data_IF_341498386451
#
_entry.id   IF_341498386451
#
_cell.length_a   1.000
_cell.length_b   1.000
_cell.length_c   1.000
_cell.angle_alpha   90.00
_cell.angle_beta   90.00
_cell.angle_gamma   90.00
#
_symmetry.space_group_name_H-M   'P 1'
#
loop_
_entity.id
_entity.type
_entity.pdbx_description
1 polymer ?
#
# COMPACT_ATOMS: atom_id res chain seq x y z
N UNK A 1 -5.77 2.38 1.60
CA UNK A 1 -4.99 3.55 1.55
C UNK A 1 -3.26 3.06 2.38
N UNK A 2 -2.66 2.71 2.12
CA UNK A 2 -1.42 2.63 2.52
C UNK A 2 -0.59 3.63 3.39
N UNK A 3 0.06 3.02 4.48
CA UNK A 3 0.61 3.87 5.19
C UNK A 3 2.20 3.30 5.41
N UNK A 4 3.01 3.98 5.61
CA UNK A 4 4.32 3.91 5.75
C UNK A 4 4.65 2.96 6.81
N UNK A 5 6.23 2.33 6.64
CA UNK A 5 6.47 1.08 7.76
C UNK A 5 7.11 1.58 9.10
N UNK A 6 7.03 3.09 9.07
CA UNK A 6 7.34 3.49 10.45
C UNK A 6 5.51 3.49 11.26
N UNK A 7 5.08 3.53 10.37
CA UNK A 7 3.43 3.72 10.77
C UNK A 7 2.72 3.32 11.01
N UNK A 8 3.06 2.01 10.33
CA UNK A 8 2.35 0.09 10.80
C UNK A 8 3.22 0.06 12.33
N UNK A 9 4.07 -0.30 12.48
CA UNK A 9 5.40 -0.39 13.63
C UNK A 9 4.83 0.81 14.23
N UNK A 10 4.42 1.83 14.10
CA UNK A 10 4.05 1.99 15.71
C UNK A 10 2.23 2.06 16.28
N UNK A 11 1.90 2.26 15.24
CA UNK A 11 0.50 1.14 15.26
C UNK A 11 0.30 -0.27 16.04
N UNK A 12 1.12 -0.75 15.62
CA UNK A 12 1.44 -2.35 15.84
C UNK A 12 1.80 -1.96 17.11
N UNK A 13 2.79 -1.56 17.27
CA UNK A 13 3.35 -1.12 19.07
C UNK A 13 2.36 -1.13 20.09
N UNK A 14 1.54 -0.29 19.57
CA UNK A 14 0.42 0.04 20.27
C UNK A 14 -0.52 -0.90 20.90
N UNK A 15 -0.44 -2.00 19.78
CA UNK A 15 -1.52 -3.31 19.84
C UNK A 15 -0.71 -4.10 20.57
N UNK A 16 0.72 -3.75 21.18
CA UNK A 16 1.57 -4.90 21.82
C UNK A 16 2.46 -5.80 20.96
N UNK A 17 2.45 -5.48 19.83
CA UNK A 17 3.18 -6.60 18.62
C UNK A 17 4.81 -5.53 18.78
N UNK A 18 5.97 -6.74 19.18
CA UNK A 18 6.79 -5.83 19.66
C UNK A 18 7.81 -5.29 18.07
N UNK A 19 8.38 -4.19 18.49
CA UNK A 19 9.50 -3.67 17.30
C UNK A 19 10.83 -3.38 17.48
N UNK A 20 11.72 -3.05 17.02
CA UNK A 20 13.13 -2.65 17.20
C UNK A 20 12.61 -1.11 17.39
N UNK A 21 13.78 -0.77 18.80
CA UNK A 21 13.70 0.67 18.87
C UNK A 21 14.48 1.50 17.50
N UNK A 22 13.72 2.59 16.71
CA UNK A 22 14.20 3.08 15.87
C UNK A 22 13.22 4.42 15.63
N UNK A 23 13.91 5.43 14.90
CA UNK A 23 12.79 6.85 14.68
C UNK A 23 13.47 7.41 13.07
N UNK A 24 12.40 8.29 13.18
CA UNK A 24 12.42 9.09 11.68
C UNK A 24 14.00 9.67 11.03
N UNK A 25 14.55 10.25 10.28
CA UNK A 25 15.15 10.83 9.48
C UNK A 25 15.00 11.46 8.70
N UNK A 26 15.23 13.24 7.99
CA UNK A 26 14.98 13.72 7.20
C UNK A 26 16.17 13.90 6.63
N UNK A 27 16.98 14.19 7.22
CA UNK A 27 18.74 14.19 6.37
C UNK A 27 19.71 13.14 7.15
N UNK A 28 20.78 13.63 6.73
CA UNK A 28 21.54 12.06 6.70
C UNK A 28 22.22 12.72 8.33
N UNK A 29 22.25 13.98 8.85
CA UNK A 29 22.78 14.22 9.95
C UNK A 29 21.70 13.85 11.37
N UNK A 30 20.26 14.35 10.80
CA UNK A 30 19.42 13.12 11.42
C UNK A 30 19.40 12.08 11.67
N UNK A 31 19.74 11.39 10.32
CA UNK A 31 20.31 9.74 10.76
C UNK A 31 20.91 9.28 11.33
N UNK A 32 21.66 9.84 11.65
CA UNK A 32 23.37 9.96 12.47
C UNK A 32 22.77 10.02 13.80
N UNK A 33 21.91 10.92 14.39
CA UNK A 33 21.86 11.30 15.71
C UNK A 33 20.77 10.22 16.06
N UNK A 34 19.67 10.30 15.13
CA UNK A 34 18.60 8.88 15.82
C UNK A 34 19.51 7.72 15.92
N UNK A 35 20.78 7.38 15.25
CA UNK A 35 21.56 6.16 15.76
C UNK A 35 21.99 6.14 17.29
N UNK A 36 22.33 7.77 16.97
CA UNK A 36 23.12 7.20 18.76
C UNK A 36 22.20 7.35 19.38
N UNK A 37 21.16 8.04 19.41
CA UNK A 37 20.19 7.84 20.43
C UNK A 37 19.38 6.88 20.62
N UNK A 38 19.66 5.77 19.79
CA UNK A 38 18.63 4.35 20.20
C UNK A 38 20.47 3.71 20.65
N UNK A 39 21.87 3.88 20.34
CA UNK A 39 22.96 2.83 20.44
C UNK A 39 22.55 1.75 20.22
N UNK A 40 23.80 0.98 20.44
CA UNK A 40 24.32 0.10 19.83
C UNK A 40 25.34 -0.02 19.32
N UNK A 41 25.84 -1.51 18.77
CA UNK A 41 26.69 -1.60 17.54
C UNK A 41 26.39 -1.24 15.82
N UNK A 42 25.35 -1.83 15.49
CA UNK A 42 24.86 -1.80 14.22
C UNK A 42 23.08 -1.14 14.22
N UNK A 43 22.74 -0.40 13.15
CA UNK A 43 22.05 0.21 12.75
C UNK A 43 21.13 -0.95 11.73
N UNK A 44 20.05 -0.56 11.15
CA UNK A 44 19.67 -0.61 9.79
C UNK A 44 18.66 0.96 9.43
N UNK A 45 19.13 1.67 8.21
CA UNK A 45 18.61 2.30 7.09
C UNK A 45 17.76 2.10 6.56
N UNK A 46 16.04 2.47 6.65
CA UNK A 46 15.47 1.98 5.28
C UNK A 46 14.61 3.19 4.54
N UNK A 47 14.95 3.35 3.57
CA UNK A 47 13.54 4.13 2.62
C UNK A 47 12.21 3.78 3.06
N UNK A 48 11.53 5.04 3.66
CA UNK A 48 10.40 4.92 3.56
C UNK A 48 9.62 5.33 2.12
N UNK A 49 9.34 4.28 1.85
CA UNK A 49 7.90 4.38 0.65
C UNK A 49 6.81 3.52 0.98
N UNK A 50 5.88 3.36 0.04
CA UNK A 50 4.83 2.51 -0.15
C UNK A 50 4.90 1.31 -0.99
N UNK A 51 6.42 0.21 -1.01
CA UNK A 51 5.97 -0.72 -1.89
C UNK A 51 7.10 -1.63 -0.71
N UNK A 52 6.67 -2.83 -0.99
CA UNK A 52 7.91 -4.08 -0.49
C UNK A 52 9.22 -3.83 -1.67
N UNK A 53 9.89 -5.07 -1.24
CA UNK A 53 10.69 -5.24 -2.24
C UNK A 53 12.23 -4.09 -2.20
N UNK A 54 11.95 -3.56 -1.16
CA UNK A 54 13.36 -2.21 -0.63
C UNK A 54 14.24 -2.98 -0.59
N UNK A 55 14.85 -4.22 -0.31
CA UNK A 55 16.28 -4.42 0.54
C UNK A 55 16.88 -4.96 -1.00
N UNK A 56 16.23 -5.44 -1.97
CA UNK A 56 16.79 -5.73 -3.35
C UNK A 56 16.94 -4.14 -4.33
N UNK A 57 16.13 -3.48 -3.70
CA UNK A 57 16.20 -2.39 -4.95
C UNK A 57 18.01 -1.23 -3.74
N UNK A 58 18.09 -1.79 -2.88
CA UNK A 58 19.17 -1.00 -2.60
C UNK A 58 18.39 -0.03 -1.09
N UNK A 59 17.36 0.09 -0.79
CA UNK A 59 16.56 0.74 0.11
C UNK A 59 16.82 0.68 1.32
N UNK A 60 17.38 -0.55 1.82
CA UNK A 60 17.75 -0.82 3.12
C UNK A 60 19.35 -1.66 2.86
N UNK A 61 19.77 -0.54 4.42
CA UNK A 61 21.25 -0.58 4.41
C UNK A 61 21.64 -0.69 5.94
N UNK A 62 22.52 -1.94 6.19
CA UNK A 62 22.48 -2.35 7.31
C UNK A 62 24.32 -1.35 7.91
N UNK A 63 24.39 -0.88 8.79
CA UNK A 63 25.37 0.34 8.93
C UNK A 63 26.09 0.10 10.15
N UNK A 64 27.36 -0.07 10.67
CA UNK A 64 28.11 0.11 11.77
C UNK A 64 28.53 0.93 12.42
N UNK A 65 29.25 2.53 11.55
CA UNK A 65 29.54 3.36 11.56
C UNK A 65 28.29 4.72 11.42
N UNK A 66 28.60 5.94 11.96
CA UNK A 66 28.08 6.97 12.26
C UNK A 66 28.13 6.87 9.84
N UNK A 67 29.48 7.00 10.25
CA UNK A 67 29.93 7.43 8.42
C UNK A 67 28.63 6.80 7.08
N UNK A 68 28.85 5.51 7.68
CA UNK A 68 27.96 4.72 6.96
C UNK A 68 26.62 5.32 6.80
N UNK A 69 26.09 5.51 7.58
CA UNK A 69 24.44 5.68 8.32
C UNK A 69 24.03 7.46 7.25
N UNK A 70 25.45 8.24 7.50
CA UNK A 70 25.37 9.54 6.54
C UNK A 70 25.35 9.34 5.30
N UNK A 71 26.18 8.01 4.56
CA UNK A 71 26.03 8.07 3.14
C UNK A 71 24.98 7.03 2.87
N UNK A 72 24.48 6.29 3.42
CA UNK A 72 23.32 5.51 3.34
C UNK A 72 21.99 6.45 2.93
N UNK A 73 21.77 7.16 3.66
CA UNK A 73 20.90 8.53 3.80
C UNK A 73 21.18 9.19 2.98
N UNK A 74 22.27 9.86 2.84
CA UNK A 74 22.44 10.65 1.29
C UNK A 74 22.30 10.09 0.12
N UNK A 75 22.47 8.67 -0.18
CA UNK A 75 22.08 8.13 -1.13
C UNK A 75 20.91 8.18 -1.38
N UNK A 76 20.34 7.43 -0.21
CA UNK A 76 18.58 7.29 -0.57
C UNK A 76 17.63 8.46 -0.68
N UNK A 77 17.91 9.65 0.43
CA UNK A 77 17.19 10.68 0.57
C UNK A 77 17.23 11.57 -1.23
N UNK A 78 15.54 12.22 -0.95
CA UNK A 78 15.64 12.66 -2.59
C UNK A 78 15.65 11.79 -3.93
N UNK A 79 15.73 11.16 -3.74
CA UNK A 79 15.98 10.09 -5.05
C UNK A 79 14.97 9.50 -4.91
N UNK A 80 14.63 8.53 -6.10
CA UNK A 80 13.08 7.83 -6.42
C UNK A 80 13.75 6.46 -6.51
N UNK A 81 13.20 5.46 -5.52
CA UNK A 81 13.84 4.31 -5.58
C UNK A 81 12.45 3.62 -6.96
N UNK A 82 13.40 2.49 -7.45
CA UNK A 82 12.32 1.34 -7.77
C UNK A 82 12.36 0.18 -7.63
N UNK A 83 11.41 -0.87 -7.11
CA UNK A 83 11.27 -1.91 -6.55
C UNK A 83 10.95 -2.51 -7.68
N UNK A 84 10.56 -4.01 -7.39
CA UNK A 84 9.36 -4.73 -8.34
C UNK A 84 8.15 -4.83 -8.29
N UNK A 85 7.77 -4.24 -7.43
CA UNK A 85 5.98 -3.60 -7.19
C UNK A 85 5.80 -2.19 -7.30
N UNK A 86 6.98 -1.00 -7.67
CA UNK A 86 6.47 0.30 -7.94
C UNK A 86 6.32 -0.05 -10.04
N UNK A 87 6.27 1.44 -10.52
CA UNK A 87 6.10 1.53 -11.81
C UNK A 87 7.62 2.05 -12.06
N UNK A 88 7.70 2.38 -13.30
CA UNK A 88 9.25 2.54 -13.67
C UNK A 88 9.67 4.34 -13.46
N UNK A 89 8.20 4.89 -12.66
CA UNK A 89 9.22 6.22 -12.03
C UNK A 89 9.89 6.07 -10.60
N UNK A 90 9.13 5.13 -10.15
CA UNK A 90 9.33 4.55 -9.01
C UNK A 90 8.82 5.47 -7.41
N UNK A 91 9.23 5.39 -6.25
CA UNK A 91 8.32 6.27 -5.27
C UNK A 91 9.31 6.95 -4.86
N UNK A 92 9.52 8.49 -5.02
CA UNK A 92 10.35 9.68 -4.05
C UNK A 92 10.31 9.04 -2.60
N UNK A 93 11.70 8.89 -2.36
CA UNK A 93 12.26 8.48 -0.66
C UNK A 93 12.10 10.03 0.23
N UNK A 94 11.10 10.40 0.45
CA UNK A 94 11.12 11.65 1.52
C UNK A 94 11.80 11.60 2.59
N UNK A 95 11.97 10.22 3.67
CA UNK A 95 12.04 9.95 4.92
C UNK A 95 13.15 8.88 5.04
N UNK A 96 13.63 8.61 5.91
CA UNK A 96 14.42 7.20 6.38
C UNK A 96 13.40 7.42 7.61
N UNK A 97 13.62 5.44 7.91
CA UNK A 97 13.41 4.88 9.36
C UNK A 97 15.00 4.49 9.77
N UNK A 98 15.19 4.96 10.82
CA UNK A 98 16.78 4.46 11.81
C UNK A 98 16.48 3.53 12.78
N UNK A 99 16.69 2.10 12.87
CA UNK A 99 16.60 1.29 13.90
C UNK A 99 17.69 0.34 14.11
N UNK A 100 17.51 -0.15 15.39
CA UNK A 100 18.63 -1.13 15.78
C UNK A 100 18.72 -2.30 15.07
N UNK A 101 19.81 -2.58 14.84
CA UNK A 101 19.86 -4.19 13.88
C UNK A 101 19.50 -5.47 15.03
N UNK A 102 18.95 -6.05 14.76
CA UNK A 102 18.52 -7.58 15.31
C UNK A 102 19.18 -8.55 15.12
N UNK A 103 19.43 -9.48 15.90
CA UNK A 103 19.85 -11.05 15.61
C UNK A 103 19.31 -11.07 15.98
N UNK A 104 18.95 -12.39 14.31
CA UNK A 104 18.22 -12.58 13.60
C UNK A 104 18.79 -14.27 13.65
N UNK A 105 17.86 -14.70 14.74
CA UNK A 105 17.94 -16.82 14.56
C UNK A 105 16.78 -16.98 13.31
N UNK A 106 15.50 -16.79 13.11
CA UNK A 106 14.58 -17.49 12.14
C UNK A 106 13.80 -16.17 11.52
N UNK A 107 13.54 -16.42 10.62
CA UNK A 107 12.22 -15.07 9.77
C UNK A 107 11.17 -16.08 9.55
N UNK A 108 9.89 -15.26 9.98
CA UNK A 108 8.55 -15.51 9.55
C UNK A 108 7.95 -15.13 8.97
N UNK A 109 6.86 -15.68 7.36
CA UNK A 109 5.86 -14.77 7.15
C UNK A 109 5.17 -14.35 7.91
N UNK A 110 4.17 -13.46 7.91
CA UNK A 110 2.59 -13.29 8.38
C UNK A 110 1.96 -12.77 7.96
N UNK A 111 0.76 -12.65 7.97
CA UNK A 111 -0.12 -11.73 6.97
C UNK A 111 -1.87 -11.99 7.80
N UNK A 112 -1.99 -10.92 7.81
CA UNK A 112 -3.53 -11.13 7.98
C UNK A 112 -4.29 -10.32 7.20
N UNK A 113 -5.31 -10.99 6.47
CA UNK A 113 -6.16 -10.18 4.96
C UNK A 113 -7.65 -10.87 5.02
N UNK A 114 -8.93 -9.86 3.94
CA UNK A 114 -9.67 -10.36 4.03
C UNK A 114 -9.50 -11.09 3.01
N UNK A 115 -9.92 -12.11 3.10
CA UNK A 115 -10.09 -13.64 1.94
C UNK A 115 -11.54 -13.42 1.34
N UNK A 116 -11.50 -13.09 -0.01
CA UNK A 116 -12.54 -13.14 -0.89
C UNK A 116 -13.18 -14.13 -1.13
N UNK A 117 -12.48 -15.31 -1.12
CA UNK A 117 -13.01 -16.80 -1.19
C UNK A 117 -13.83 -17.16 -0.45
N UNK A 118 -13.79 -16.96 1.15
CA UNK A 118 -14.24 -17.24 1.97
C UNK A 118 -14.92 -16.59 2.73
N UNK A 119 -14.92 -15.21 2.46
CA UNK A 119 -15.56 -13.82 2.79
C UNK A 119 -15.32 -13.69 4.47
N UNK A 120 -13.98 -14.16 5.07
CA UNK A 120 -13.57 -14.32 6.30
C UNK A 120 -12.17 -13.19 6.25
N UNK A 121 -12.10 -12.88 7.64
CA UNK A 121 -10.50 -12.39 8.12
C UNK A 121 -9.84 -13.78 7.77
N UNK A 122 -8.88 -14.07 7.36
CA UNK A 122 -7.82 -15.09 7.43
C UNK A 122 -6.06 -14.37 7.75
N UNK A 123 -5.92 -15.43 8.48
CA UNK A 123 -4.67 -15.16 8.99
C UNK A 123 -3.88 -16.26 8.21
N UNK A 124 -2.59 -16.07 7.89
CA UNK A 124 -1.73 -16.59 7.30
C UNK A 124 -0.22 -16.43 7.79
N UNK A 125 0.34 -17.67 7.39
CA UNK A 125 1.74 -17.37 7.65
C UNK A 125 3.22 -18.70 7.46
N UNK A 126 4.13 -18.80 7.14
CA UNK A 126 4.88 -19.41 6.67
C UNK A 126 6.56 -19.15 7.15
N UNK A 127 7.33 -20.32 7.41
CA UNK A 127 8.51 -20.55 7.93
C UNK A 127 9.55 -19.61 6.73
N UNK A 128 9.10 -19.72 5.46
CA UNK A 128 9.45 -19.22 4.84
C UNK A 128 9.55 -17.56 4.62
N UNK A 129 9.96 -16.93 5.87
CA UNK A 129 9.93 -15.12 6.08
C UNK A 129 11.23 -14.82 5.22
N UNK A 130 10.82 -13.27 5.06
CA UNK A 130 12.13 -12.35 4.26
C UNK A 130 11.73 -13.07 2.59
N UNK A 131 11.08 -13.82 2.16
CA UNK A 131 10.54 -13.88 0.80
C UNK A 131 9.40 -13.35 0.55
N UNK A 132 8.86 -12.82 -0.44
CA UNK A 132 7.14 -12.10 -1.53
C UNK A 132 6.74 -13.05 -0.98
N UNK A 133 5.34 -12.92 -0.90
CA UNK A 133 4.38 -13.90 -0.37
C UNK A 133 3.89 -15.09 -1.73
N UNK A 134 4.04 -13.69 -2.57
CA UNK A 134 3.86 -14.55 -4.15
C UNK A 134 4.91 -15.68 -4.49
N UNK A 135 6.39 -15.25 -4.22
CA UNK A 135 7.52 -16.47 -4.33
C UNK A 135 6.77 -17.35 -3.31
N UNK A 136 6.21 -17.38 -2.19
CA UNK A 136 6.19 -18.75 -1.50
C UNK A 136 4.59 -19.30 -1.50
N UNK A 137 3.80 -18.94 -2.43
CA UNK A 137 3.23 -19.31 -2.71
C UNK A 137 3.15 -20.12 -4.46
N UNK A 138 3.80 -19.53 -5.08
CA UNK A 138 4.26 -20.70 -6.28
C UNK A 138 5.30 -21.46 -6.29
N UNK A 139 6.71 -21.57 -5.04
CA UNK A 139 7.64 -21.96 -5.09
C UNK A 139 7.16 -23.46 -3.70
N UNK A 140 6.87 -22.80 -2.48
CA UNK A 140 6.59 -23.50 -1.37
C UNK A 140 4.97 -23.53 -0.48
N UNK A 141 3.97 -23.70 -1.44
CA UNK A 141 2.86 -23.78 -0.79
C UNK A 141 2.12 -24.78 -0.22
N UNK A 142 2.90 -25.33 0.13
CA UNK A 142 2.53 -26.50 1.53
C UNK A 142 3.63 -25.61 2.55
N UNK A 143 3.89 -25.02 2.66
CA UNK A 143 4.39 -23.80 4.09
C UNK A 143 3.35 -23.50 4.47
N UNK A 144 2.47 -22.69 3.44
CA UNK A 144 1.60 -21.66 3.57
C UNK A 144 0.47 -22.17 5.04
N UNK A 145 0.34 -22.05 6.18
CA UNK A 145 -0.51 -22.32 7.23
C UNK A 145 -1.62 -20.83 7.29
N UNK A 146 -2.75 -21.78 6.87
CA UNK A 146 -4.08 -20.37 7.01
C UNK A 146 -4.42 -21.11 8.04
N UNK A 147 -5.54 -19.99 8.64
CA UNK A 147 -6.64 -19.78 9.65
C UNK A 147 -7.79 -18.88 9.40
N UNK A 148 -8.85 -19.43 9.38
CA UNK A 148 -10.00 -18.56 8.85
C UNK A 148 -10.56 -17.76 10.25
N UNK A 149 -10.86 -16.55 10.72
CA UNK A 149 -11.60 -16.21 11.60
C UNK A 149 -12.74 -16.09 11.58
N UNK A 150 -13.39 -16.80 12.25
CA UNK A 150 -14.88 -16.25 12.48
C UNK A 150 -15.06 -14.94 12.98
N UNK A 151 -16.23 -14.64 12.09
CA UNK A 151 -16.54 -12.87 12.30
C UNK A 151 -17.09 -12.69 13.72
N UNK A 152 -17.81 -13.48 14.05
CA UNK A 152 -18.68 -13.14 15.58
C UNK A 152 -17.94 -13.60 16.63
N UNK A 153 -16.99 -14.80 16.21
CA UNK A 153 -15.87 -15.33 17.74
C UNK A 153 -14.73 -14.00 17.62
N UNK A 154 -14.12 -13.95 16.51
CA UNK A 154 -12.88 -13.27 16.44
C UNK A 154 -11.53 -13.98 16.41
N UNK A 155 -10.61 -13.89 16.70
CA UNK A 155 -9.67 -14.69 16.46
C UNK A 155 -9.08 -15.25 17.62
N UNK A 156 -9.49 -16.88 18.03
CA UNK A 156 -9.68 -17.10 19.14
C UNK A 156 -7.22 -17.61 19.93
N UNK A 157 -7.34 -17.81 20.81
CA UNK A 157 -5.91 -18.43 21.21
C UNK A 157 -5.71 -19.40 20.89
N UNK A 158 -6.65 -20.70 20.48
CA UNK A 158 -6.10 -22.04 20.42
C UNK A 158 -5.75 -22.08 18.87
N UNK A 159 -6.41 -20.96 18.07
CA UNK A 159 -5.75 -20.85 16.73
C UNK A 159 -4.67 -20.07 16.44
N UNK A 160 -4.34 -19.35 17.22
CA UNK A 160 -2.92 -19.02 17.37
C UNK A 160 -1.98 -19.84 17.64
N UNK A 161 -2.62 -20.35 18.72
CA UNK A 161 -1.35 -21.64 19.47
C UNK A 161 -1.68 -22.80 17.69
N UNK A 162 -2.45 -23.31 17.47
CA UNK A 162 -2.16 -23.68 16.03
C UNK A 162 -1.05 -23.47 15.32
N UNK A 163 -1.73 -22.40 14.88
CA UNK A 163 -0.12 -21.76 14.11
C UNK A 163 1.34 -21.69 14.22
N UNK A 164 1.17 -21.27 15.68
CA UNK A 164 2.24 -21.32 16.16
C UNK A 164 2.94 -22.34 16.12
N UNK A 165 2.80 -23.95 16.37
CA UNK A 165 2.83 -25.14 16.50
C UNK A 165 3.17 -25.38 15.10
N UNK A 166 2.11 -24.86 14.40
CA UNK A 166 2.24 -25.06 12.63
C UNK A 166 3.68 -24.59 12.14
N UNK A 167 4.25 -23.97 12.61
CA UNK A 167 5.34 -23.12 12.11
C UNK A 167 6.40 -23.79 12.82
N UNK A 168 6.44 -24.79 13.91
CA UNK A 168 7.59 -25.33 14.59
C UNK A 168 8.08 -24.65 15.67
N UNK A 169 7.57 -23.55 16.26
CA UNK A 169 8.06 -22.85 17.00
C UNK A 169 8.30 -23.54 18.53
N UNK A 170 9.34 -22.82 19.32
CA UNK A 170 9.69 -23.58 20.32
C UNK A 170 8.62 -23.19 21.87
N UNK A 171 7.89 -24.36 22.55
CA UNK A 171 6.96 -24.13 23.60
C UNK A 171 7.34 -22.86 24.31
N UNK A 172 8.53 -22.17 24.85
CA UNK A 172 8.81 -20.85 25.17
C UNK A 172 8.10 -19.45 24.00
N UNK A 173 7.80 -19.81 23.18
CA UNK A 173 8.16 -18.64 21.57
C UNK A 173 6.04 -18.80 21.47
N UNK A 174 5.58 -20.08 21.71
CA UNK A 174 4.49 -20.10 21.86
C UNK A 174 3.53 -19.00 22.30
N UNK A 175 3.24 -18.81 23.57
CA UNK A 175 2.81 -17.94 24.37
C UNK A 175 2.83 -15.92 23.46
N UNK A 176 3.93 -15.99 23.23
CA UNK A 176 4.90 -14.46 22.48
C UNK A 176 4.29 -14.08 21.48
N UNK A 177 3.96 -15.41 20.63
CA UNK A 177 3.47 -15.69 19.23
C UNK A 177 1.78 -15.77 19.41
N UNK A 178 1.19 -15.78 20.42
CA UNK A 178 -0.27 -15.65 20.82
C UNK A 178 -0.59 -14.19 21.06
N UNK A 179 0.16 -13.87 21.82
CA UNK A 179 -0.41 -12.21 22.46
C UNK A 179 -0.05 -11.52 20.88
N UNK A 180 0.75 -11.62 20.67
CA UNK A 180 1.54 -10.92 18.94
C UNK A 180 0.33 -10.94 18.06
N UNK A 181 -0.14 -12.18 17.66
CA UNK A 181 -1.42 -12.83 16.57
C UNK A 181 -2.57 -11.78 17.25
N UNK A 182 -3.23 -12.41 18.47
CA UNK A 182 -4.14 -11.21 18.95
C UNK A 182 -3.77 -9.85 18.97
N UNK A 183 -2.58 -9.39 19.14
CA UNK A 183 -2.67 -7.85 19.36
C UNK A 183 -2.85 -7.53 17.52
N UNK A 184 -1.97 -8.34 16.70
CA UNK A 184 -2.13 -7.71 15.19
C UNK A 184 -3.42 -7.71 14.83
N UNK A 185 -4.53 -9.00 14.82
CA UNK A 185 -5.72 -8.77 14.88
C UNK A 185 -6.43 -8.04 15.29
N UNK A 186 -6.51 -7.55 16.81
CA UNK A 186 -7.27 -6.28 16.76
C UNK A 186 -6.70 -5.19 16.29
N UNK A 187 -5.51 -4.94 15.84
CA UNK A 187 -5.41 -3.94 14.98
C UNK A 187 -5.73 -3.78 13.67
N UNK A 188 -6.25 -4.93 13.06
CA UNK A 188 -6.18 -5.04 11.77
C UNK A 188 -8.22 -4.74 12.17
N UNK A 189 -8.61 -5.62 12.60
CA UNK A 189 -10.28 -5.06 12.76
C UNK A 189 -10.23 -3.72 13.57
N UNK A 190 -9.90 -3.43 14.22
CA UNK A 190 -10.35 -2.46 15.25
C UNK A 190 -10.34 -0.77 14.66
N UNK A 191 -9.48 -0.79 13.42
CA UNK A 191 -8.76 -0.08 12.28
C UNK A 191 -9.49 0.05 11.29
N UNK A 192 -10.16 -0.75 10.71
CA UNK A 192 -10.35 -1.10 9.55
C UNK A 192 -9.53 -1.51 8.36
N UNK A 193 -8.50 -2.20 8.75
CA UNK A 193 -7.51 -2.75 7.79
C UNK A 193 -7.93 -3.51 6.60
N UNK A 194 -7.43 -3.73 5.60
CA UNK A 194 -7.87 -4.30 4.61
C UNK A 194 -6.51 -5.50 4.69
N UNK A 195 -5.27 -4.99 5.18
CA UNK A 195 -4.01 -5.85 4.88
C UNK A 195 -3.10 -5.38 6.54
N UNK A 196 -3.13 -6.56 7.13
CA UNK A 196 -1.57 -6.56 8.25
C UNK A 196 -0.62 -7.66 7.66
N UNK A 197 0.47 -6.97 7.21
CA UNK A 197 1.64 -7.82 6.83
C UNK A 197 3.05 -7.64 7.46
N UNK A 198 3.18 -8.87 8.05
CA UNK A 198 4.98 -8.20 8.84
C UNK A 198 5.71 -9.12 8.34
N UNK A 199 6.73 -8.97 7.56
CA UNK A 199 7.31 -9.99 6.56
C UNK A 199 8.85 -8.95 6.58
N UNK A 200 9.97 -9.41 7.71
CA UNK A 200 9.89 -10.41 8.42
C UNK A 200 9.41 -10.26 9.80
N UNK A 201 8.73 -11.50 10.48
CA UNK A 201 8.53 -11.78 11.80
C UNK A 201 9.96 -12.38 12.08
N UNK A 202 10.84 -11.96 13.23
CA UNK A 202 11.75 -12.26 13.41
C UNK A 202 11.56 -12.92 15.13
N UNK A 203 12.18 -13.92 14.91
CA UNK A 203 12.80 -14.66 16.05
C UNK A 203 14.18 -14.40 16.51
N UNK A 204 14.55 -14.08 17.67
CA UNK A 204 15.77 -13.15 18.24
C UNK A 204 16.62 -14.50 18.52
N UNK A 205 17.60 -14.54 18.58
CA UNK A 205 18.84 -15.04 18.74
C UNK A 205 18.75 -14.99 20.82
N UNK A 206 18.09 -14.24 21.30
CA UNK A 206 17.48 -14.33 22.77
C UNK A 206 16.62 -14.85 23.01
N UNK A 207 15.52 -15.42 22.02
CA UNK A 207 14.24 -16.16 21.93
C UNK A 207 12.92 -14.92 22.21
N UNK A 208 13.06 -13.86 21.45
CA UNK A 208 11.93 -12.97 21.46
C UNK A 208 11.35 -13.12 19.99
N UNK A 209 10.31 -12.57 19.63
CA UNK A 209 9.69 -12.40 18.50
C UNK A 209 9.30 -10.48 18.21
N UNK A 210 9.93 -10.19 17.32
CA UNK A 210 10.19 -8.62 16.39
C UNK A 210 9.26 -8.76 15.08
N UNK A 211 8.62 -7.66 15.32
CA UNK A 211 8.27 -7.15 13.96
C UNK A 211 9.16 -6.30 12.90
N UNK A 212 10.02 -7.04 12.28
CA UNK A 212 11.26 -6.57 11.91
C UNK A 212 11.09 -5.45 10.32
N UNK A 213 9.84 -5.81 9.58
CA UNK A 213 9.16 -5.14 8.67
C UNK A 213 7.45 -5.22 9.11
N UNK A 214 7.07 -4.14 8.31
CA UNK A 214 5.27 -4.31 8.93
C UNK A 214 4.61 -3.31 6.98
N UNK A 215 4.15 -3.65 6.94
CA UNK A 215 2.84 -3.07 5.66
C UNK A 215 1.60 -3.58 6.26
N UNK A 216 0.66 -1.97 6.11
CA UNK A 216 -0.43 -1.69 6.28
C UNK A 216 -0.81 -1.32 5.16
N UNK A 217 -2.22 -1.85 5.16
CA UNK A 217 -3.67 -1.18 4.18
C UNK A 217 -4.69 -0.80 5.13
N UNK A 218 -5.52 0.32 4.42
CA UNK A 218 -6.92 0.32 5.39
C UNK A 218 -7.73 0.40 3.86
N UNK A 219 -8.82 0.33 4.40
CA UNK A 219 -10.43 0.66 3.79
C UNK A 219 -10.61 1.65 3.56
N UNK A 220 -10.73 2.14 2.29
CA UNK A 220 -11.03 3.74 1.83
C UNK A 220 -12.42 4.20 2.61
N UNK A 221 -13.23 2.89 2.01
CA UNK A 221 -14.55 3.44 2.84
C UNK A 221 -14.50 3.20 4.01
N UNK A 222 -14.03 3.35 5.18
CA UNK A 222 -13.68 3.69 6.43
C UNK A 222 -13.13 4.28 7.00
N UNK A 223 -12.45 5.52 5.97
CA UNK A 223 -11.50 6.67 6.75
C UNK A 223 -12.31 7.39 7.14
N UNK A 224 -13.52 7.72 7.01
CA UNK A 224 -14.49 8.79 7.27
C UNK A 224 -14.73 8.28 8.91
N UNK A 225 -14.91 7.21 9.50
CA UNK A 225 -14.50 6.73 10.98
C UNK A 225 -13.52 6.31 11.73
N UNK A 226 -12.73 7.06 10.75
CA UNK A 226 -10.97 6.38 11.32
C UNK A 226 -10.14 8.07 10.83
N UNK A 227 -10.24 9.08 11.41
CA UNK A 227 -9.26 10.33 11.64
C UNK A 227 -7.86 10.30 11.51
N UNK A 228 -7.72 8.91 12.76
CA UNK A 228 -6.27 9.46 13.35
C UNK A 228 -5.41 8.62 11.95
N UNK A 229 -6.45 7.39 11.21
CA UNK A 229 -5.94 6.65 10.03
C UNK A 229 -5.77 7.76 8.46
N UNK A 230 -6.77 7.74 8.48
CA UNK A 230 -7.00 9.08 7.32
C UNK A 230 -5.64 10.40 7.26
N UNK A 231 -5.31 10.69 8.73
CA UNK A 231 -4.02 11.61 8.67
C UNK A 231 -3.38 11.05 8.41
N UNK A 232 -2.71 9.67 8.68
CA UNK A 232 -1.59 9.55 8.01
C UNK A 232 -1.13 9.31 6.26
N UNK A 233 -1.96 9.35 5.71
CA UNK A 233 -2.09 9.68 4.16
C UNK A 233 -0.96 10.03 3.56
N UNK A 234 -0.42 9.39 2.79
CA UNK A 234 0.96 9.94 2.09
C UNK A 234 0.81 10.24 0.49
N UNK A 235 0.29 11.25 -0.03
CA UNK A 235 -0.02 11.73 -1.13
C UNK A 235 1.38 11.97 -2.42
N UNK A 236 2.46 12.15 -1.54
CA UNK A 236 4.12 11.98 -2.59
C UNK A 236 4.25 10.76 -2.83
N UNK A 237 3.46 9.57 -2.27
CA UNK A 237 3.25 8.18 -2.68
C UNK A 237 2.90 7.66 -3.43
N UNK A 238 1.42 8.75 -3.96
CA UNK A 238 0.61 8.60 -5.04
C UNK A 238 0.68 8.65 -6.09
N UNK A 239 -0.19 8.44 -6.91
CA UNK A 239 -0.23 9.40 -8.37
C UNK A 239 -0.45 10.55 -8.55
N UNK A 240 0.12 11.63 -8.66
CA UNK A 240 -0.59 12.95 -8.64
C UNK A 240 -2.24 13.15 -9.60
N UNK A 241 -1.93 12.69 -10.66
CA UNK A 241 -3.33 12.76 -11.47
C UNK A 241 -4.31 11.50 -10.70
N UNK A 242 -4.23 10.32 -9.76
CA UNK A 242 -4.76 10.05 -9.28
C UNK A 242 -5.46 10.46 -8.07
N UNK A 243 -4.92 11.34 -7.05
CA UNK A 243 -4.38 12.17 -6.08
C UNK A 243 -5.65 13.55 -6.23
N UNK A 244 -5.06 13.77 -7.18
CA UNK A 244 -6.22 15.21 -8.22
C UNK A 244 -7.65 14.81 -8.27
N UNK A 245 -7.20 13.64 -8.82
CA UNK A 245 -9.06 12.84 -9.11
C UNK A 245 -9.79 12.65 -8.00
N UNK A 246 -9.24 11.60 -7.06
CA UNK A 246 -9.77 11.74 -5.71
C UNK A 246 -10.67 12.91 -4.64
N UNK A 247 -9.63 14.37 -4.93
CA UNK A 247 -10.22 15.02 -4.21
C UNK A 247 -11.16 16.24 -4.50
N UNK A 248 -11.52 15.32 -5.98
CA UNK A 248 -12.63 15.96 -6.39
C UNK A 248 -13.81 15.39 -6.81
N UNK A 249 -13.40 13.94 -5.88
CA UNK A 249 -15.16 12.51 -5.54
C UNK A 249 -14.40 11.99 -7.22
N UNK A 250 -13.70 11.66 -8.03
CA UNK A 250 -13.57 11.31 -9.14
C UNK A 250 -12.72 9.90 -8.68
N UNK A 251 -13.10 8.65 -8.99
CA UNK A 251 -12.36 7.25 -9.43
C UNK A 251 -11.69 7.27 -10.68
N UNK A 252 -10.44 7.63 -10.33
CA UNK A 252 -9.13 7.50 -11.66
C UNK A 252 -8.14 6.42 -11.30
N UNK A 253 -7.79 5.83 -12.68
CA UNK A 253 -6.68 5.22 -12.78
C UNK A 253 -5.75 5.62 -13.75
N UNK A 254 -4.07 6.40 -13.76
CA UNK A 254 -3.77 6.44 -15.13
C UNK A 254 -2.86 5.33 -15.69
N UNK A 255 -3.16 5.41 -17.23
CA UNK A 255 -2.39 4.13 -17.80
C UNK A 255 -1.36 4.38 -18.50
N UNK A 256 -0.93 4.04 -19.31
CA UNK A 256 0.18 4.56 -20.52
C UNK A 256 -0.10 4.37 -21.98
N UNK A 257 -1.48 4.64 -22.04
CA UNK A 257 -2.01 5.05 -23.22
C UNK A 257 -2.02 6.82 -23.60
N UNK A 258 -2.44 6.85 -24.95
CA UNK A 258 -3.26 7.96 -25.40
C UNK A 258 -4.50 8.47 -25.80
N UNK A 259 -5.47 7.55 -25.46
CA UNK A 259 -7.07 7.83 -25.66
C UNK A 259 -7.43 7.86 -24.30
N UNK A 260 -7.90 8.93 -23.71
CA UNK A 260 -8.61 9.51 -22.39
C UNK A 260 -9.68 9.10 -22.83
N UNK A 261 -10.31 8.25 -21.38
CA UNK A 261 -11.61 7.78 -21.61
C UNK A 261 -12.36 8.70 -19.76
N UNK A 262 -14.05 9.01 -20.31
CA UNK A 262 -14.48 9.39 -19.21
C UNK A 262 -16.04 8.43 -19.27
N UNK A 263 -15.88 7.64 -18.69
CA UNK A 263 -17.59 6.96 -18.25
C UNK A 263 -18.06 7.22 -17.38
N UNK A 264 -19.11 6.60 -17.09
CA UNK A 264 -20.08 6.56 -15.36
C UNK A 264 -20.50 4.21 -15.41
N UNK A 265 -19.70 4.63 -14.45
CA UNK A 265 -20.26 3.07 -13.70
C UNK A 265 -18.90 2.52 -14.32
N UNK A 266 -17.98 1.64 -13.24
CA UNK A 266 -16.75 0.83 -13.17
C UNK A 266 -16.35 -0.04 -14.28
N UNK A 267 -17.74 -0.93 -14.16
CA UNK A 267 -17.92 -2.29 -15.29
C UNK A 267 -17.91 -1.79 -16.67
N UNK A 268 -18.80 -0.53 -16.70
CA UNK A 268 -18.71 -0.24 -19.08
C UNK A 268 -17.49 0.68 -18.60
N UNK A 269 -16.59 1.77 -18.04
CA UNK A 269 -15.34 1.98 -17.82
C UNK A 269 -14.31 0.63 -18.48
N UNK A 270 -14.34 -0.49 -17.54
CA UNK A 270 -13.57 -1.37 -17.91
C UNK A 270 -13.87 -2.17 -19.47
N UNK A 271 -14.94 -2.28 -19.73
CA UNK A 271 -15.33 -3.06 -21.00
C UNK A 271 -14.82 -1.85 -22.10
N UNK A 272 -15.13 -0.48 -22.01
CA UNK A 272 -14.63 0.21 -22.76
C UNK A 272 -12.97 0.48 -23.22
N UNK A 273 -12.45 0.36 -21.92
CA UNK A 273 -10.92 0.67 -22.22
C UNK A 273 -10.42 -1.01 -23.01
N UNK A 274 -11.41 -1.82 -22.38
CA UNK A 274 -11.07 -3.10 -23.54
C UNK A 274 -11.27 -3.07 -25.00
N UNK A 275 -12.58 -2.59 -25.39
CA UNK A 275 -12.91 -2.42 -26.67
C UNK A 275 -11.57 -1.81 -27.22
N UNK A 276 -11.42 -0.15 -27.05
CA UNK A 276 -9.87 0.00 -27.22
C UNK A 276 -9.02 0.04 -27.61
N UNK A 277 -8.56 -1.15 -26.62
CA UNK A 277 -7.84 -1.92 -27.07
C UNK A 277 -7.60 -3.60 -28.30
N UNK A 278 -9.18 -3.75 -27.84
CA UNK A 278 -9.31 -4.45 -28.83
C UNK A 278 -9.52 -4.10 -30.25
N UNK A 279 -9.51 -2.88 -30.85
CA UNK A 279 -9.64 -1.84 -31.77
C UNK A 279 -7.75 -1.33 -32.11
N UNK A 280 -7.27 -1.37 -31.29
CA UNK A 280 -5.92 -1.59 -31.76
C UNK A 280 -5.33 0.23 -30.67
N UNK A 281 -6.15 0.58 -30.21
CA UNK A 281 -5.90 1.96 -29.45
C UNK A 281 -5.38 1.54 -28.00
N UNK A 282 -4.86 2.63 -27.55
CA UNK A 282 -4.13 2.46 -25.88
C UNK A 282 -4.86 3.48 -25.19
N UNK A 283 -5.65 2.96 -24.08
CA UNK A 283 -6.45 3.68 -23.28
C UNK A 283 -5.41 4.25 -22.52
N UNK A 284 -5.63 5.94 -21.67
CA UNK A 284 -4.63 6.67 -21.13
C UNK A 284 -5.10 6.36 -19.83
N UNK A 285 -6.33 6.02 -19.26
CA UNK A 285 -6.81 5.93 -18.05
C UNK A 285 -8.18 5.02 -18.04
N UNK A 286 -8.28 4.65 -16.45
CA UNK A 286 -9.57 4.93 -16.67
C UNK A 286 -10.30 5.73 -15.96
N UNK A 287 -11.47 6.36 -15.69
CA UNK A 287 -12.11 7.04 -15.22
C UNK A 287 -13.77 7.04 -14.64
N UNK A 288 -13.92 6.55 -13.42
CA UNK A 288 -15.71 6.36 -13.34
C UNK A 288 -16.18 7.83 -12.89
N UNK A 289 -16.98 8.41 -13.57
CA UNK A 289 -17.96 9.48 -12.94
C UNK A 289 -19.40 9.36 -12.33
N UNK A 290 -19.60 8.08 -11.77
CA UNK A 290 -20.32 7.43 -10.94
C UNK A 290 -21.70 7.90 -11.83
N UNK A 291 -22.77 7.30 -10.80
CA UNK A 291 -24.52 7.58 -11.55
C UNK A 291 -25.12 9.00 -11.79
N UNK A 292 -24.40 9.71 -11.06
CA UNK A 292 -24.63 11.14 -11.33
C UNK A 292 -24.09 12.49 -12.22
N UNK A 293 -23.83 12.39 -12.92
CA UNK A 293 -23.30 12.82 -14.21
C UNK A 293 -23.41 14.30 -14.16
N UNK A 294 -23.51 15.22 -13.33
CA UNK A 294 -24.04 16.42 -13.66
C UNK A 294 -23.01 17.55 -14.28
N UNK A 295 -23.45 18.29 -15.20
CA UNK A 295 -22.56 19.28 -16.01
C UNK A 295 -21.12 19.38 -15.00
N UNK A 296 -20.71 20.18 -14.19
CA UNK A 296 -19.93 20.40 -13.23
C UNK A 296 -18.86 19.09 -13.05
N UNK A 297 -19.36 17.91 -13.09
CA UNK A 297 -18.73 16.91 -12.67
C UNK A 297 -18.23 16.22 -13.81
N UNK A 298 -18.90 16.40 -15.06
CA UNK A 298 -18.35 15.94 -16.58
C UNK A 298 -17.18 17.16 -16.78
N UNK A 299 -17.25 18.48 -16.21
CA UNK A 299 -15.83 19.35 -16.64
C UNK A 299 -15.20 19.49 -15.40
N UNK A 300 -15.39 18.77 -14.38
CA UNK A 300 -13.97 18.50 -13.99
C UNK A 300 -13.53 17.01 -14.16
N UNK A 301 -14.19 16.35 -14.21
CA UNK A 301 -13.57 14.70 -15.13
C UNK A 301 -12.29 15.51 -16.60
N UNK A 302 -13.16 16.50 -17.15
CA UNK A 302 -12.54 16.73 -18.62
C UNK A 302 -11.34 17.59 -17.98
N UNK A 303 -11.15 18.24 -16.89
CA UNK A 303 -9.93 18.90 -16.65
C UNK A 303 -8.84 17.49 -15.81
N UNK A 304 -9.49 16.37 -15.36
CA UNK A 304 -8.23 15.76 -14.85
C UNK A 304 -7.97 14.66 -16.12
N UNK A 305 -8.51 14.33 -16.88
CA UNK A 305 -8.13 13.57 -18.35
C UNK A 305 -6.96 14.46 -19.00
N UNK A 306 -7.60 15.84 -19.74
CA UNK A 306 -6.83 17.10 -20.41
C UNK A 306 -5.53 17.26 -19.40
N UNK A 307 -5.01 16.82 -18.08
CA UNK A 307 -4.46 17.29 -16.93
C UNK A 307 -2.99 16.17 -17.82
N UNK A 308 -2.81 15.12 -18.51
CA UNK A 308 -2.26 14.01 -19.36
C UNK A 308 -1.80 14.83 -20.19
N UNK A 309 -0.94 14.85 -20.59
CA UNK A 309 0.01 15.40 -21.73
C UNK A 309 -0.07 14.40 -22.85
N UNK A 310 0.01 12.93 -22.62
CA UNK A 310 0.17 11.68 -23.67
C UNK A 310 -0.92 11.80 -24.29
N UNK A 311 -2.62 12.19 -23.81
CA UNK A 311 -3.48 12.29 -23.90
C UNK A 311 -3.99 13.03 -25.62
N UNK A 312 -4.23 12.73 -26.76
CA UNK A 312 -4.39 12.70 -27.91
C UNK A 312 -5.93 13.10 -28.11
N UNK A 313 -6.59 11.86 -28.10
CA UNK A 313 -7.95 12.42 -28.10
C UNK A 313 -8.95 11.26 -26.86
N UNK A 314 -10.40 11.41 -27.06
CA UNK A 314 -10.77 10.89 -25.91
C UNK A 314 -12.20 10.58 -26.28
N UNK A 315 -12.66 9.60 -25.71
CA UNK A 315 -13.84 8.55 -25.18
C UNK A 315 -14.23 9.11 -24.70
N UNK A 316 -15.90 9.27 -24.56
CA UNK A 316 -17.08 9.56 -23.80
C UNK A 316 -17.71 8.78 -24.30
N UNK A 317 -18.09 7.43 -23.51
CA UNK A 317 -18.63 6.83 -23.18
C UNK A 317 -19.83 6.98 -21.76
N UNK A 318 -20.89 7.58 -22.13
CA UNK A 318 -22.16 7.46 -21.55
C UNK A 318 -23.45 7.00 -21.61
N UNK A 319 -23.87 6.03 -20.36
CA UNK A 319 -24.88 5.24 -20.41
C UNK A 319 -25.79 6.01 -19.72
N UNK A 320 -26.65 6.55 -19.65
CA UNK A 320 -27.30 7.70 -19.11
C UNK A 320 -28.01 7.34 -17.85
N UNK A 321 -28.64 6.17 -18.02
CA UNK A 321 -29.14 5.53 -16.75
C UNK A 321 -30.18 6.53 -16.24
N UNK A 322 -30.22 7.45 -15.09
CA UNK A 322 -31.00 8.16 -14.67
C UNK A 322 -31.28 9.55 -14.70
N UNK A 323 -29.81 9.97 -15.68
CA UNK A 323 -29.67 11.07 -16.08
C UNK A 323 -30.25 11.14 -17.75
N UNK A 324 -30.94 12.45 -18.38
CA UNK A 324 -31.06 12.64 -19.16
C UNK A 324 -29.72 12.83 -20.14
N UNK A 325 -29.44 12.18 -21.66
CA UNK A 325 -28.42 12.32 -21.85
C UNK A 325 -28.07 14.20 -22.89
N UNK A 326 -29.29 14.83 -23.06
CA UNK A 326 -28.97 16.07 -23.03
C UNK A 326 -28.66 16.82 -21.54
N UNK A 327 -28.63 16.92 -20.26
CA UNK A 327 -27.96 17.40 -19.38
C UNK A 327 -26.53 16.58 -19.44
N UNK A 328 -26.26 15.39 -19.78
CA UNK A 328 -24.59 15.29 -19.89
C UNK A 328 -23.94 15.75 -21.04
N UNK A 329 -24.75 15.99 -22.05
CA UNK A 329 -23.96 16.58 -23.40
C UNK A 329 -24.09 18.35 -23.12
N UNK A 330 -24.86 19.01 -22.48
CA UNK A 330 -24.42 20.65 -21.91
C UNK A 330 -23.07 20.14 -20.93
N UNK A 331 -22.62 19.77 -20.26
CA UNK A 331 -21.27 19.18 -19.48
C UNK A 331 -20.48 19.15 -20.70
N UNK A 332 -20.55 18.45 -21.90
CA UNK A 332 -19.79 18.31 -22.45
C UNK A 332 -19.54 19.87 -23.45
N UNK A 333 -20.71 20.56 -24.37
CA UNK A 333 -19.80 21.59 -24.53
C UNK A 333 -20.01 22.57 -23.47
N UNK A 334 -19.82 22.64 -22.38
CA UNK A 334 -19.73 23.40 -21.20
C UNK A 334 -17.75 23.35 -21.14
N UNK A 335 -17.84 22.33 -21.39
CA UNK A 335 -16.05 21.70 -21.26
C UNK A 335 -15.63 22.10 -22.04
N UNK A 336 -15.71 22.13 -23.35
CA UNK A 336 -15.19 22.88 -24.86
C UNK A 336 -15.44 24.63 -24.35
N UNK A 337 -16.35 25.40 -24.44
CA UNK A 337 -16.22 26.43 -24.03
C UNK A 337 -15.49 26.63 -22.99
N UNK A 338 -15.19 26.10 -22.10
CA UNK A 338 -14.48 26.77 -20.36
C UNK A 338 -12.68 25.89 -20.79
N UNK A 339 -12.39 24.73 -21.45
CA UNK A 339 -11.36 24.32 -21.49
C UNK A 339 -10.80 24.63 -22.87
N UNK A 340 -10.05 24.76 -23.06
CA UNK A 340 -9.13 24.88 -24.62
C UNK A 340 -9.43 23.42 -25.28
N UNK A 341 -10.06 22.92 -25.28
CA UNK A 341 -9.72 21.25 -26.20
C UNK A 341 -9.61 21.51 -27.49
N UNK A 342 -8.46 20.96 -27.97
CA UNK A 342 -8.02 20.74 -29.51
C UNK A 342 -8.14 19.60 -30.21
N UNK A 343 -8.03 18.40 -29.25
CA UNK A 343 -8.17 16.86 -29.29
C UNK A 343 -9.43 16.82 -29.91
N UNK A 344 -9.83 15.39 -31.07
CA UNK A 344 -10.94 14.90 -31.08
C UNK A 344 -11.91 14.49 -29.83
N UNK A 345 -12.73 14.50 -29.44
CA UNK A 345 -13.58 14.07 -28.78
C UNK A 345 -14.59 12.91 -29.14
N UNK A 346 -15.04 11.70 -29.15
CA UNK A 346 -15.88 10.74 -29.50
C UNK A 346 -16.46 10.51 -28.81
#
# INVERSE_FOLDING_TARGET
MDIHEYQAKEILAEYGVPIPVGGLAYSPEQASYRAREIGGDRWVVKAQIHSGGRGEAGGVRICATEHEIQEAAAAMLGRRLVTRQTDARGKLVGRLYVEAATDIAQEIYLAIVLDRATERVMLIASSEGGMEIEQIAAEEPDSLLRIGIDPAAGLLEFQARELAFGLGLDSKLVNKMVRLLMGAYRAFRDLDATMVEINPLVITGGGDLVALDAKMSFDDNALFRRPRISELRDRSQEDPRESAAADRGLAYVGLDGDIGCMINGAGLAMATMDMIKLAGGAPANFLDIGGGASPERVLKAFRVVLGDDKVKAMLVNIFAGINRCDWVAEGVVQAFRTLDIQMPVV
#
